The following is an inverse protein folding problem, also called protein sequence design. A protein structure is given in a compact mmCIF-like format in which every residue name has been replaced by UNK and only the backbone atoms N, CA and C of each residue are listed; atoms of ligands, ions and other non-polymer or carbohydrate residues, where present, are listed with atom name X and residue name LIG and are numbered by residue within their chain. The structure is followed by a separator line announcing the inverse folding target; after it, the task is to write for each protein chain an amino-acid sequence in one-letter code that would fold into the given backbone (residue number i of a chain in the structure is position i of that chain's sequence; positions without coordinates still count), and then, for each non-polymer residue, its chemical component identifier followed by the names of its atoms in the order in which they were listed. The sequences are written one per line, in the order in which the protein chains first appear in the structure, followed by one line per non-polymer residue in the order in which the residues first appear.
data_IF_253826766771
#
_entry.id   IF_253826766771
#
_cell.length_a   1.000
_cell.length_b   1.000
_cell.length_c   1.000
_cell.angle_alpha   90.00
_cell.angle_beta   90.00
_cell.angle_gamma   90.00
#
_symmetry.space_group_name_H-M   'P 1'
#
loop_
_entity.id
_entity.type
_entity.pdbx_description
1 polymer ?
#
# COMPACT_ATOMS: atom_id res chain seq x y z
N UNK A 1 -8.28 12.99 -12.69
CA UNK A 1 -9.38 12.52 -11.78
C UNK A 1 -9.47 12.99 -10.12
N UNK A 2 -8.50 12.48 -9.55
CA UNK A 2 -8.86 12.75 -8.14
C UNK A 2 -8.48 13.93 -7.98
N UNK A 3 -7.75 15.11 -8.61
CA UNK A 3 -8.75 16.39 -8.48
C UNK A 3 -9.88 16.65 -8.58
N UNK A 4 -10.77 16.73 -9.50
CA UNK A 4 -12.28 16.80 -9.55
C UNK A 4 -13.01 16.42 -7.79
N UNK A 5 -12.32 15.21 -7.18
CA UNK A 5 -13.15 14.51 -6.22
C UNK A 5 -12.98 15.72 -5.19
N UNK A 6 -11.43 15.74 -4.99
CA UNK A 6 -11.19 16.78 -3.84
C UNK A 6 -11.98 17.93 -4.55
N UNK A 7 -11.88 18.76 -5.41
CA UNK A 7 -12.49 19.99 -6.05
C UNK A 7 -14.16 20.07 -5.71
N UNK A 8 -14.42 19.13 -5.61
CA UNK A 8 -16.25 18.72 -4.95
C UNK A 8 -16.57 19.35 -3.75
N UNK A 9 -15.41 19.21 -2.67
CA UNK A 9 -15.67 19.93 -1.46
C UNK A 9 -15.79 21.14 -1.21
N UNK A 10 -16.87 21.75 -0.60
CA UNK A 10 -17.39 22.92 -0.58
C UNK A 10 -16.87 23.45 0.40
N UNK A 11 -16.32 23.20 1.62
CA UNK A 11 -15.47 23.66 2.45
C UNK A 11 -13.88 24.15 2.14
N UNK A 12 -13.49 25.09 1.95
CA UNK A 12 -11.93 25.29 1.43
C UNK A 12 -10.97 24.35 2.47
N UNK A 13 -10.76 24.99 3.56
CA UNK A 13 -10.39 23.89 5.02
C UNK A 13 -10.29 22.71 4.82
N UNK A 14 -11.24 21.93 4.39
CA UNK A 14 -11.27 20.92 4.10
C UNK A 14 -10.75 20.29 2.93
N UNK A 15 -10.85 21.12 1.81
CA UNK A 15 -10.44 20.92 0.25
C UNK A 15 -8.78 20.80 0.63
N UNK A 16 -8.23 21.82 1.19
CA UNK A 16 -6.88 21.92 1.57
C UNK A 16 -5.88 20.85 2.15
N UNK A 17 -6.87 20.38 3.19
CA UNK A 17 -6.93 19.33 4.17
C UNK A 17 -6.24 17.90 3.36
N UNK A 18 -7.28 17.93 2.63
CA UNK A 18 -7.19 16.75 1.53
C UNK A 18 -6.44 16.85 0.34
N UNK A 19 -6.05 17.89 -0.37
CA UNK A 19 -5.01 17.98 -1.12
C UNK A 19 -3.92 17.71 -0.29
N UNK A 20 -3.54 18.29 0.61
CA UNK A 20 -2.49 17.80 1.56
C UNK A 20 -2.02 16.62 1.69
N UNK A 21 -2.84 16.02 2.40
CA UNK A 21 -3.28 14.35 2.71
C UNK A 21 -2.73 13.83 1.72
N UNK A 22 -3.40 13.82 0.70
CA UNK A 22 -3.39 12.71 -0.67
C UNK A 22 -2.01 13.12 -1.49
N UNK A 23 -1.12 14.32 -0.98
CA UNK A 23 0.33 14.95 -1.66
C UNK A 23 1.03 13.90 -0.62
N UNK A 24 1.16 14.01 0.43
CA UNK A 24 1.77 12.85 1.49
C UNK A 24 1.49 11.30 1.10
N UNK A 25 0.50 11.01 1.53
CA UNK A 25 0.22 9.45 1.06
C UNK A 25 -0.18 8.62 -0.33
N UNK A 26 -0.26 9.37 -0.88
CA UNK A 26 -0.44 8.98 -2.23
C UNK A 26 0.30 8.05 -2.44
N UNK A 27 1.90 7.94 -2.28
CA UNK A 27 2.93 7.17 -2.60
C UNK A 27 2.06 5.24 -1.77
N UNK A 28 1.53 5.60 -0.39
CA UNK A 28 1.46 5.00 0.40
C UNK A 28 0.04 4.20 -0.13
N UNK A 29 -1.21 4.71 -0.71
CA UNK A 29 -2.27 4.34 -0.80
C UNK A 29 -2.30 3.38 -2.35
N UNK A 30 -0.93 4.00 -3.40
CA UNK A 30 -0.71 3.07 -4.27
C UNK A 30 -0.11 1.64 -3.87
N UNK A 31 0.87 1.93 -2.92
CA UNK A 31 1.28 0.92 -2.38
C UNK A 31 0.50 -0.32 -1.91
N UNK A 32 -0.48 0.26 -0.68
CA UNK A 32 -1.45 -0.67 -0.21
C UNK A 32 -2.38 -1.49 -1.92
N UNK A 33 -2.91 -0.42 -2.30
CA UNK A 33 -3.58 -1.26 -3.64
C UNK A 33 -3.20 -2.14 -4.68
N UNK A 34 -1.58 -1.80 -4.44
CA UNK A 34 -0.76 -2.63 -5.24
C UNK A 34 -0.69 -3.86 -4.63
N UNK A 35 -0.96 -4.69 -3.14
CA UNK A 35 -0.59 -5.80 -3.00
C UNK A 35 -2.02 -6.82 -3.98
N UNK A 36 -3.25 -6.19 -4.03
CA UNK A 36 -4.23 -6.55 -4.42
C UNK A 36 -4.65 -6.32 -6.20
N UNK A 37 -4.09 -5.50 -6.28
CA UNK A 37 -4.01 -5.26 -8.21
C UNK A 37 -2.94 -5.12 -8.56
N UNK A 38 -3.16 -5.68 -10.33
CA UNK A 38 -1.55 -5.92 -10.91
C UNK A 38 -2.13 -4.27 -11.88
N UNK A 39 -3.32 -4.39 -12.07
CA UNK A 39 -3.66 -3.19 -13.37
C UNK A 39 -3.48 -1.68 -13.19
N UNK A 40 -2.94 -0.83 -13.32
CA UNK A 40 -2.84 0.74 -13.04
C UNK A 40 -4.16 1.20 -12.84
N UNK A 41 -5.00 0.79 -13.68
CA UNK A 41 -6.23 1.64 -13.51
C UNK A 41 -6.81 0.87 -12.76
N UNK A 42 -7.03 -0.45 -12.37
CA UNK A 42 -7.60 -0.78 -11.25
C UNK A 42 -7.42 -0.09 -9.82
N UNK A 43 -6.01 0.38 -9.76
CA UNK A 43 -5.51 1.07 -8.61
C UNK A 43 -5.33 2.19 -8.64
N UNK A 44 -5.64 3.26 -9.70
CA UNK A 44 -5.90 4.54 -9.83
C UNK A 44 -7.53 4.59 -9.06
N UNK A 45 -8.53 3.48 -9.64
CA UNK A 45 -9.79 3.56 -9.07
C UNK A 45 -9.45 3.09 -7.90
N UNK A 46 -9.43 2.57 -7.29
CA UNK A 46 -9.01 2.02 -5.62
C UNK A 46 -8.44 3.22 -4.90
N UNK A 47 -7.70 3.50 -5.33
CA UNK A 47 -7.33 4.99 -4.68
C UNK A 47 -8.30 6.01 -4.67
N UNK A 48 -8.51 6.61 -5.64
CA UNK A 48 -9.75 7.21 -5.85
C UNK A 48 -11.11 6.98 -5.21
N UNK A 49 -11.31 5.85 -4.90
CA UNK A 49 -12.48 5.42 -4.08
C UNK A 49 -12.07 5.28 -2.61
N UNK A 50 -10.87 5.42 -2.12
CA UNK A 50 -10.73 5.51 -1.06
C UNK A 50 -10.41 6.63 -0.71
N UNK A 51 -9.94 7.45 -1.56
CA UNK A 51 -9.89 9.32 -1.30
C UNK A 51 -11.42 9.54 -1.02
N UNK A 52 -12.99 9.29 -1.71
CA UNK A 52 -14.03 9.43 -1.50
C UNK A 52 -14.48 9.01 -0.23
N UNK A 53 -14.23 7.90 0.51
CA UNK A 53 -14.39 7.56 1.96
C UNK A 53 -13.33 8.01 2.69
N UNK A 54 -12.35 8.43 2.64
CA UNK A 54 -11.55 9.25 3.48
C UNK A 54 -12.13 11.06 3.62
N UNK A 55 -12.68 11.18 2.53
CA UNK A 55 -13.45 12.76 2.61
C UNK A 55 -14.70 12.24 3.00
N UNK A 56 -15.65 11.43 3.42
CA UNK A 56 -16.65 11.13 3.68
C UNK A 56 -16.44 11.01 5.43
N UNK A 57 -15.21 10.81 5.75
CA UNK A 57 -14.85 10.69 7.17
C UNK A 57 -14.01 11.77 7.82
N UNK A 58 -13.74 13.10 7.22
CA UNK A 58 -12.81 14.21 7.22
C UNK A 58 -12.35 14.22 8.94
N UNK A 59 -13.53 14.77 9.57
CA UNK A 59 -13.27 14.85 10.77
C UNK A 59 -13.13 14.30 11.59
N UNK A 60 -13.23 12.27 11.34
CA UNK A 60 -12.67 10.96 11.80
C UNK A 60 -11.22 11.31 11.78
N UNK A 61 -10.21 11.76 10.72
CA UNK A 61 -9.19 11.36 10.18
C UNK A 61 -8.32 12.82 10.59
N UNK A 62 -8.85 13.66 10.91
CA UNK A 62 -8.47 14.69 11.29
C UNK A 62 -8.25 14.53 12.80
N UNK A 63 -8.75 13.84 13.28
CA UNK A 63 -8.69 13.65 15.42
C UNK A 63 -7.30 12.46 14.99
N UNK A 64 -7.05 12.29 14.47
CA UNK A 64 -5.98 10.61 14.53
C UNK A 64 -4.45 11.70 14.53
N UNK A 65 -3.69 10.93 15.23
CA UNK A 65 -2.28 11.01 15.77
C UNK A 65 -2.03 10.22 14.05
N UNK A 66 -1.12 10.72 13.99
CA UNK A 66 -0.17 10.67 12.71
C UNK A 66 0.16 8.87 12.52
N UNK A 67 0.63 8.25 13.44
CA UNK A 67 0.83 6.76 12.99
C UNK A 67 -0.66 6.49 12.72
N UNK A 68 -1.85 6.48 13.43
CA UNK A 68 -3.12 5.98 13.13
C UNK A 68 -4.01 6.51 12.03
N UNK A 69 -3.65 7.62 11.72
CA UNK A 69 -3.67 8.05 10.25
C UNK A 69 -3.33 7.43 9.27
N UNK A 70 -1.71 7.32 9.34
CA UNK A 70 -1.37 6.18 8.43
C UNK A 70 -2.33 4.78 8.01
N UNK A 71 -2.28 4.00 9.30
CA UNK A 71 -2.96 3.15 9.42
C UNK A 71 -4.47 3.03 8.44
N UNK A 72 -5.02 3.93 9.03
CA UNK A 72 -6.39 3.94 8.18
C UNK A 72 -6.41 4.29 6.89
N UNK A 73 -5.45 5.15 6.57
CA UNK A 73 -5.16 5.04 5.03
C UNK A 73 -5.11 3.97 4.31
N UNK A 74 -3.84 3.36 5.00
CA UNK A 74 -3.91 1.92 4.37
C UNK A 74 -4.83 1.07 4.47
N UNK A 75 -5.69 0.76 5.70
CA UNK A 75 -6.45 0.03 5.66
C UNK A 75 -7.88 0.23 4.85
N UNK A 76 -8.20 1.44 4.88
CA UNK A 76 -8.88 1.68 3.58
C UNK A 76 -8.57 1.82 2.05
N UNK A 77 -7.57 2.14 1.85
CA UNK A 77 -6.84 1.51 0.41
C UNK A 77 -6.98 -0.12 0.40
N UNK A 78 -6.59 -0.87 0.77
CA UNK A 78 -6.41 -2.67 0.99
C UNK A 78 -8.02 -2.85 0.72
N UNK A 79 -9.11 -2.58 1.99
CA UNK A 79 -10.49 -2.83 1.98
C UNK A 79 -10.96 -2.20 0.43
N UNK A 80 -10.51 -1.42 -0.51
CA UNK A 80 -11.55 -1.00 -1.39
C UNK A 80 -10.83 -1.45 -2.87
N UNK A 81 -9.32 -1.84 -2.52
CA UNK A 81 -8.77 -2.91 -3.60
C UNK A 81 -9.43 -4.32 -3.50
N UNK A 82 -9.62 -5.16 -2.60
CA UNK A 82 -9.92 -6.01 -2.30
C UNK A 82 -11.57 -6.36 -2.85
N UNK A 83 -12.00 -5.16 -2.44
CA UNK A 83 -13.42 -5.36 -3.16
C UNK A 83 -13.88 -4.51 -4.46
N UNK A 84 -13.07 -4.33 -5.03
CA UNK A 84 -12.97 -4.27 -6.63
C UNK A 84 -12.62 -5.47 -7.25
N UNK A 85 -11.61 -6.44 -6.11
CA UNK A 85 -11.13 -7.99 -7.19
C UNK A 85 -12.41 -8.88 -6.71
N UNK A 86 -13.21 -8.48 -5.56
CA UNK A 86 -14.22 -9.67 -5.59
C UNK A 86 -15.61 -8.88 -6.50
N UNK A 87 -15.34 -7.90 -6.64
CA UNK A 87 -16.97 -7.41 -7.92
C UNK A 87 -16.19 -7.96 -9.29
N UNK A 88 -14.75 -7.94 -9.96
CA UNK A 88 -14.88 -8.30 -10.65
C UNK A 88 -14.62 -9.70 -11.00
N UNK A 89 -14.32 -10.93 -9.58
CA UNK A 89 -14.38 -12.01 -9.92
C UNK A 89 -16.09 -12.60 -9.72
N UNK A 90 -17.05 -11.71 -9.55
CA UNK A 90 -18.32 -11.82 -9.86
C UNK A 90 -18.49 -11.80 -10.81
N UNK A 91 -18.45 -10.62 -11.33
CA UNK A 91 -18.53 -10.30 -12.96
C UNK A 91 -17.84 -11.66 -14.27
N UNK A 92 -16.39 -11.66 -13.65
CA UNK A 92 -15.97 -12.80 -14.42
C UNK A 92 -17.03 -14.00 -14.62
N UNK A 93 -17.00 -14.00 -13.31
CA UNK A 93 -18.27 -15.68 -13.19
C UNK A 93 -19.64 -15.86 -13.74
N UNK A 94 -20.29 -14.25 -14.21
CA UNK A 94 -21.60 -13.96 -14.90
C UNK A 94 -21.31 -14.11 -16.15
N UNK A 95 -19.95 -13.84 -16.68
CA UNK A 95 -19.09 -13.95 -18.01
C UNK A 95 -18.39 -14.61 -18.76
N UNK A 96 -18.41 -15.93 -18.08
CA UNK A 96 -18.31 -17.06 -18.53
C UNK A 96 -18.20 -17.79 -19.78
N UNK A 97 -18.53 -16.78 -20.85
CA UNK A 97 -18.99 -16.82 -22.40
C UNK A 97 -18.10 -15.59 -22.64
N UNK A 98 -16.86 -15.16 -23.28
CA UNK A 98 -16.40 -14.39 -24.51
C UNK A 98 -15.09 -13.79 -23.93
N UNK A 99 -14.38 -14.58 -24.74
CA UNK A 99 -12.47 -14.37 -24.80
C UNK A 99 -12.55 -12.50 -25.28
N UNK A 100 -12.06 -11.73 -24.42
CA UNK A 100 -10.73 -11.02 -24.82
C UNK A 100 -10.08 -10.35 -23.91
N UNK A 101 -8.78 -10.39 -24.12
CA UNK A 101 -7.96 -9.66 -22.68
C UNK A 101 -7.66 -8.34 -23.15
N UNK A 102 -7.93 -7.15 -21.95
CA UNK A 102 -7.38 -5.77 -22.63
C UNK A 102 -6.33 -5.97 -22.38
N UNK A 103 -4.99 -5.35 -23.64
CA UNK A 103 -4.02 -5.07 -24.07
C UNK A 103 -4.08 -3.32 -23.71
N UNK A 104 -3.68 -2.45 -22.71
CA UNK A 104 -3.91 -1.03 -23.41
C UNK A 104 -2.71 0.43 -21.91
N UNK A 105 -1.55 -0.05 -21.71
CA UNK A 105 -1.32 1.04 -20.87
C UNK A 105 -0.15 1.72 -21.56
N UNK A 106 -0.17 3.10 -21.49
CA UNK A 106 0.19 4.29 -21.62
C UNK A 106 1.51 4.63 -21.12
N UNK A 107 2.75 4.45 -21.32
CA UNK A 107 3.66 4.56 -20.82
C UNK A 107 4.90 5.54 -20.91
N UNK A 108 4.99 6.75 -20.07
CA UNK A 108 5.84 7.42 -19.99
C UNK A 108 7.24 6.61 -19.05
N UNK A 109 8.28 6.76 -19.13
CA UNK A 109 9.53 6.12 -19.05
C UNK A 109 9.41 4.50 -18.71
N UNK A 110 9.79 3.40 -19.53
CA UNK A 110 9.07 2.31 -19.29
C UNK A 110 10.64 1.53 -18.47
N UNK A 111 11.31 2.50 -18.14
CA UNK A 111 12.98 2.01 -17.55
C UNK A 111 12.47 1.89 -15.95
N UNK A 112 11.87 2.89 -15.64
CA UNK A 112 11.06 3.20 -14.34
C UNK A 112 10.15 2.76 -13.86
N UNK A 113 9.31 2.38 -14.93
CA UNK A 113 8.21 1.19 -14.67
C UNK A 113 8.91 -0.16 -14.40
N UNK A 114 9.70 -0.92 -15.65
CA UNK A 114 10.19 -2.09 -15.45
C UNK A 114 10.81 -2.36 -14.60
N UNK A 115 11.96 -1.18 -13.55
CA UNK A 115 12.97 -1.58 -12.33
C UNK A 115 11.44 -1.48 -10.71
N UNK A 116 10.55 -0.74 -11.11
CA UNK A 116 9.63 -0.93 -10.46
C UNK A 116 8.85 -2.12 -10.02
N UNK A 117 8.77 -2.55 -10.96
CA UNK A 117 8.04 -3.94 -11.44
C UNK A 117 9.04 -5.20 -11.08
N UNK A 118 10.51 -4.92 -11.47
CA UNK A 118 11.32 -5.54 -11.12
C UNK A 118 12.05 -6.18 -9.19
N UNK A 119 12.01 -4.70 -8.61
CA UNK A 119 11.43 -4.46 -7.43
C UNK A 119 10.82 -5.08 -6.48
N UNK A 120 9.31 -5.30 -7.11
CA UNK A 120 7.87 -4.84 -6.58
C UNK A 120 8.16 -7.04 -6.84
N UNK A 121 8.59 -7.73 -7.69
CA UNK A 121 8.75 -8.94 -7.77
C UNK A 121 9.35 -9.42 -7.15
N UNK A 122 10.84 -8.89 -6.93
CA UNK A 122 11.88 -9.35 -6.10
C UNK A 122 11.56 -9.22 -4.37
N UNK A 123 10.38 -8.42 -3.90
CA UNK A 123 10.14 -8.37 -2.71
C UNK A 123 9.06 -9.41 -2.70
N UNK A 124 7.85 -9.61 -3.77
CA UNK A 124 6.55 -10.42 -3.62
C UNK A 124 8.09 -11.90 -3.57
N UNK A 125 8.44 -12.25 -4.17
CA UNK A 125 9.23 -13.65 -4.25
C UNK A 125 10.05 -13.91 -3.14
N UNK A 126 10.03 -12.83 -2.40
CA UNK A 126 10.59 -12.79 -0.64
C UNK A 126 10.32 -12.70 0.58
N UNK A 127 9.40 -12.30 0.41
CA UNK A 127 7.72 -11.77 0.99
C UNK A 127 6.86 -13.06 1.59
N UNK A 128 6.56 -14.28 1.00
CA UNK A 128 6.34 -15.67 1.47
C UNK A 128 7.15 -16.14 2.20
N UNK A 129 8.41 -16.22 2.29
CA UNK A 129 9.62 -16.94 2.97
C UNK A 129 10.31 -16.12 4.68
N UNK A 130 9.75 -14.99 4.22
CA UNK A 130 9.55 -14.36 6.03
C UNK A 130 8.92 -15.14 6.80
N UNK A 131 8.91 -14.97 8.27
CA UNK A 131 7.94 -15.50 9.67
C UNK A 131 7.13 -14.12 9.62
N UNK A 132 6.04 -14.83 9.81
CA UNK A 132 4.73 -14.05 10.61
C UNK A 132 5.57 -12.68 11.12
N UNK A 133 6.34 -13.12 12.53
CA UNK A 133 6.87 -12.09 13.25
C UNK A 133 7.94 -11.19 12.03
N UNK A 134 8.52 -11.70 11.70
CA UNK A 134 9.42 -11.17 10.68
C UNK A 134 8.47 -9.71 9.84
N UNK A 135 7.30 -10.55 9.27
CA UNK A 135 6.49 -9.61 8.28
C UNK A 135 5.64 -8.55 9.19
N UNK A 136 5.23 -8.55 10.14
CA UNK A 136 4.93 -7.47 11.79
C UNK A 136 5.67 -6.47 11.43
N UNK A 137 7.03 -6.45 12.13
CA UNK A 137 8.18 -5.96 12.93
C UNK A 137 8.27 -4.78 11.23
N UNK A 138 8.80 -5.17 10.01
CA UNK A 138 9.33 -4.46 8.67
C UNK A 138 7.64 -4.12 8.43
N UNK A 139 6.40 -4.28 8.35
CA UNK A 139 5.74 -3.67 7.60
C UNK A 139 5.33 -2.11 9.11
N UNK A 140 5.01 -2.68 10.10
CA UNK A 140 4.62 -1.97 11.56
C UNK A 140 6.00 -0.75 11.24
N UNK A 141 7.19 -1.29 10.95
CA UNK A 141 8.07 -0.26 11.18
C UNK A 141 8.62 1.05 9.87
N UNK A 142 8.56 0.04 8.66
CA UNK A 142 8.43 0.84 7.54
C UNK A 142 7.24 1.33 6.97
N UNK A 143 6.26 1.26 6.59
CA UNK A 143 4.84 0.57 5.91
C UNK A 143 4.38 1.93 7.02
N UNK A 144 4.13 1.42 8.24
CA UNK A 144 3.06 1.79 9.09
C UNK A 144 3.84 3.27 9.75
N UNK A 145 4.80 3.04 9.67
CA UNK A 145 6.26 4.03 10.91
C UNK A 145 5.88 4.17 12.18
N UNK A 146 5.46 2.89 12.56
CA UNK A 146 5.12 2.62 14.29
C UNK A 146 6.43 2.81 14.78
N UNK A 147 6.98 3.31 15.89
CA UNK A 147 7.96 3.54 16.92
C UNK A 147 7.87 2.18 17.66
N UNK A 148 9.17 1.34 18.24
CA UNK A 148 9.65 -0.14 18.92
C UNK A 148 8.39 0.24 19.95
N UNK A 149 8.05 1.10 20.75
CA UNK A 149 6.97 0.93 21.98
C UNK A 149 5.51 0.11 21.42
N UNK A 150 5.23 0.86 20.22
CA UNK A 150 4.02 0.69 19.42
C UNK A 150 4.03 -0.85 19.38
N UNK A 151 5.65 -1.42 17.92
CA UNK A 151 5.13 -2.52 17.63
C UNK A 151 5.38 -3.75 18.75
N UNK A 152 6.28 -3.08 19.42
CA UNK A 152 6.44 -3.58 20.98
C UNK A 152 4.84 -4.09 21.82
N UNK A 153 4.07 -3.48 21.92
CA UNK A 153 2.55 -3.34 22.00
C UNK A 153 1.83 -4.91 21.11
N UNK A 154 2.14 -4.80 19.68
CA UNK A 154 1.23 -5.43 18.94
C UNK A 154 2.29 -6.91 19.15
N UNK A 155 3.77 -6.92 19.47
CA UNK A 155 4.06 -8.56 19.54
C UNK A 155 4.05 -8.78 20.75
N UNK A 156 3.48 -8.51 21.72
CA UNK A 156 3.91 -8.48 23.07
C UNK A 156 5.10 -8.28 23.74
N UNK A 157 5.94 -7.82 23.36
CA UNK A 157 7.41 -7.92 23.69
C UNK A 157 7.82 -6.22 23.94
N UNK A 158 8.92 -5.95 24.56
CA UNK A 158 9.21 -4.96 25.20
C UNK A 158 10.20 -4.28 24.18
N UNK A 159 10.47 -3.05 23.87
CA UNK A 159 11.00 -1.82 22.81
C UNK A 159 12.15 -2.54 22.33
N UNK A 160 13.28 -2.67 23.59
CA UNK A 160 14.15 -3.29 23.15
C UNK A 160 14.30 -4.54 22.32
N UNK A 161 13.71 -5.62 22.51
CA UNK A 161 13.60 -6.83 21.46
C UNK A 161 12.89 -6.30 20.60
N UNK A 162 11.87 -5.50 20.12
CA UNK A 162 11.47 -5.16 19.00
C UNK A 162 12.83 -4.66 18.00
N UNK A 163 13.79 -4.08 18.57
CA UNK A 163 15.28 -3.58 17.74
C UNK A 163 16.04 -5.07 17.10
N UNK A 164 15.88 -5.64 17.86
CA UNK A 164 16.54 -6.36 18.06
C UNK A 164 15.76 -7.94 16.64
N UNK A 165 14.51 -8.10 16.90
CA UNK A 165 13.64 -8.31 15.66
C UNK A 165 13.98 -7.71 14.96
N UNK A 166 13.81 -6.06 14.50
CA UNK A 166 14.12 -5.59 13.30
C UNK A 166 15.08 -6.04 12.76
N UNK A 167 16.52 -5.75 13.24
CA UNK A 167 18.12 -6.30 13.12
C UNK A 167 17.64 -7.51 12.31
N UNK A 168 17.05 -8.56 12.58
CA UNK A 168 17.03 -9.94 12.28
C UNK A 168 16.57 -10.09 10.52
N UNK A 169 15.09 -9.45 11.14
CA UNK A 169 14.02 -9.12 10.00
C UNK A 169 14.78 -8.70 8.74
N UNK A 170 15.79 -7.83 8.91
CA UNK A 170 16.27 -7.13 8.25
C UNK A 170 17.40 -7.84 7.40
N UNK A 171 18.10 -8.64 8.23
CA UNK A 171 18.83 -8.86 7.95
C UNK A 171 18.79 -10.65 6.99
N UNK A 172 17.55 -10.46 7.54
CA UNK A 172 17.38 -12.31 6.89
C UNK A 172 16.37 -11.31 5.07
N UNK A 173 15.45 -10.89 5.54
CA UNK A 173 14.96 -10.29 4.31
C UNK A 173 16.31 -9.60 2.89
N UNK A 174 17.36 -9.27 3.34
CA UNK A 174 18.71 -8.84 2.66
C UNK A 174 19.18 -10.05 1.87
N UNK A 175 19.14 -11.39 2.73
CA UNK A 175 20.02 -12.70 2.40
C UNK A 175 19.00 -12.82 1.62
N UNK A 176 17.78 -13.04 1.72
CA UNK A 176 16.82 -13.46 0.53
C UNK A 176 16.69 -12.89 -0.61
N UNK A 177 16.35 -11.46 -0.83
CA UNK A 177 17.16 -10.97 -1.76
C UNK A 177 18.63 -11.21 -2.83
N UNK A 178 19.78 -11.37 -1.87
CA UNK A 178 20.75 -11.89 -2.82
C UNK A 178 20.49 -13.18 -3.48
N UNK A 179 19.87 -14.20 -2.39
CA UNK A 179 19.84 -15.06 -3.61
C UNK A 179 18.62 -15.02 -4.65
N UNK A 180 17.76 -14.58 -4.26
CA UNK A 180 17.01 -14.17 -5.28
C UNK A 180 17.59 -13.51 -7.42
N UNK A 181 18.38 -13.58 -6.76
CA UNK A 181 19.48 -12.84 -7.89
C UNK A 181 20.48 -11.59 -7.99
N UNK A 182 21.59 -11.33 -8.44
CA UNK A 182 22.51 -10.58 -8.43
C UNK A 182 22.31 -8.83 -8.35
N UNK A 183 21.95 -8.57 -6.73
CA UNK A 183 22.04 -7.34 -6.36
C UNK A 183 23.57 -7.14 -5.82
N UNK A 184 24.56 -6.15 -7.01
CA UNK A 184 25.89 -5.80 -6.59
C UNK A 184 25.51 -4.58 -6.31
N UNK A 185 25.92 -4.33 -4.73
CA UNK A 185 25.92 -3.51 -3.71
C UNK A 185 26.87 -2.02 -4.81
N UNK A 186 26.07 -0.56 -4.63
CA UNK A 186 26.29 0.42 -5.22
C UNK A 186 27.27 1.00 -4.30
#
# INVERSE_FOLDING_TARGET
MISAVISAIDNPDDQQFMIDLYKEYEQLMFWAVSKYLVNIEDRRDAVQDSLVTLIRKIDTIRSLEENRLRTYIVYTAESKAINLVKRKNIELRLFDDLDSIPTGASINSADEYLLQIAIKNKISSIWPKLTTQEKIVLESKYILGYNNNEIGKILGCRANSVRMYLTRARRKALDLLMEVGEFEPL
#
